data_IF_797769819525
#
_entry.id   IF_797769819525
#
_cell.length_a   1.000
_cell.length_b   1.000
_cell.length_c   1.000
_cell.angle_alpha   90.00
_cell.angle_beta   90.00
_cell.angle_gamma   90.00
#
_symmetry.space_group_name_H-M   'P 1'
#
loop_
_entity.id
_entity.type
_entity.pdbx_description
1 polymer ?
#
# COMPACT_ATOMS: atom_id res chain seq x y z
N UNK A 1 -16.40 -9.31 -6.83
CA UNK A 1 -15.64 -8.14 -6.47
C UNK A 1 -14.75 -7.97 -6.16
N UNK A 2 -13.57 -6.97 -6.94
CA UNK A 2 -12.51 -6.62 -7.54
C UNK A 2 -11.70 -6.11 -6.52
N UNK A 3 -10.90 -6.22 -5.96
CA UNK A 3 -9.54 -5.37 -5.04
C UNK A 3 -10.09 -4.19 -4.76
N UNK A 4 -9.88 -3.50 -6.08
CA UNK A 4 -10.63 -2.11 -6.64
C UNK A 4 -11.72 -1.89 -6.03
N UNK A 5 -12.94 -2.19 -6.03
CA UNK A 5 -14.28 -2.06 -5.34
C UNK A 5 -14.11 -2.48 -4.12
N UNK A 6 -13.25 -3.22 -3.68
CA UNK A 6 -12.98 -3.42 -2.20
C UNK A 6 -12.20 -2.29 -1.45
N UNK A 7 -11.61 -1.91 -1.85
CA UNK A 7 -10.37 -0.70 -1.59
C UNK A 7 -11.27 0.41 -1.30
N UNK A 8 -11.73 0.81 -2.20
CA UNK A 8 -12.75 1.98 -2.69
C UNK A 8 -14.13 1.76 -1.47
N UNK A 9 -15.02 0.61 -1.20
CA UNK A 9 -15.75 0.29 0.05
C UNK A 9 -14.98 0.53 1.33
N UNK A 10 -13.83 0.07 1.38
CA UNK A 10 -12.93 -0.12 2.97
C UNK A 10 -13.01 1.44 3.14
N UNK A 11 -12.21 2.36 2.28
CA UNK A 11 -11.75 3.58 1.91
C UNK A 11 -13.19 4.81 2.20
N UNK A 12 -14.49 4.52 1.83
CA UNK A 12 -15.61 5.30 1.84
C UNK A 12 -16.24 4.59 3.52
N UNK A 13 -15.41 3.36 3.72
CA UNK A 13 -15.46 3.20 5.38
C UNK A 13 -14.74 4.39 6.84
N UNK A 14 -14.47 3.38 7.87
CA UNK A 14 -13.83 3.71 8.68
C UNK A 14 -12.23 3.42 7.99
N UNK A 15 -11.75 3.53 7.09
CA UNK A 15 -10.26 3.01 6.75
C UNK A 15 -9.51 4.56 6.19
N UNK A 16 -8.71 4.66 6.02
CA UNK A 16 -7.62 5.68 5.64
C UNK A 16 -7.36 4.95 4.34
N UNK A 17 -6.73 5.78 3.60
CA UNK A 17 -6.20 5.39 1.75
C UNK A 17 -5.37 4.46 2.46
N UNK A 18 -4.49 3.70 3.14
CA UNK A 18 -3.19 3.00 2.92
C UNK A 18 -3.72 1.55 3.52
N UNK A 19 -5.11 1.94 4.73
CA UNK A 19 -5.83 0.97 5.14
C UNK A 19 -6.66 0.10 4.28
N UNK A 20 -6.89 1.06 3.87
CA UNK A 20 -8.38 0.81 1.99
C UNK A 20 -7.18 -0.16 1.33
N UNK A 21 -6.20 0.53 1.03
CA UNK A 21 -5.62 -0.51 -0.09
C UNK A 21 -4.88 -1.65 0.26
N UNK A 22 -3.95 -1.95 1.59
CA UNK A 22 -4.05 -3.18 2.40
C UNK A 22 -5.11 -4.03 2.35
N UNK A 23 -6.19 -3.54 2.91
CA UNK A 23 -7.50 -4.44 3.31
C UNK A 23 -8.21 -5.07 2.11
N UNK A 24 -8.13 -4.33 1.24
CA UNK A 24 -8.34 -4.65 0.09
C UNK A 24 -7.56 -6.23 -0.40
N UNK A 25 -6.64 -6.01 -0.41
CA UNK A 25 -5.16 -6.99 -0.87
C UNK A 25 -5.44 -8.11 0.15
N UNK A 26 -5.39 -8.09 1.85
CA UNK A 26 -5.36 -9.22 2.70
C UNK A 26 -6.18 -10.30 2.46
N UNK A 27 -6.90 -10.49 1.50
CA UNK A 27 -7.50 -12.08 1.60
C UNK A 27 -6.48 -13.18 0.55
N UNK A 28 -5.65 -11.75 -0.66
CA UNK A 28 -4.63 -12.19 -1.43
C UNK A 28 -3.54 -12.84 -0.48
N UNK A 29 -3.18 -12.03 0.27
CA UNK A 29 -1.86 -11.77 1.06
C UNK A 29 -1.94 -13.31 2.41
N UNK A 30 -2.90 -13.71 2.31
CA UNK A 30 -2.90 -14.38 3.96
C UNK A 30 -3.38 -13.57 4.97
N UNK A 31 -3.69 -12.68 5.31
CA UNK A 31 -3.90 -11.64 6.01
C UNK A 31 -5.01 -11.67 6.53
N UNK A 32 -5.48 -11.68 8.01
CA UNK A 32 -7.13 -11.08 8.55
C UNK A 32 -6.66 -10.02 8.39
N UNK A 33 -8.33 -9.48 7.74
CA UNK A 33 -8.43 -7.78 7.52
C UNK A 33 -8.25 -7.08 8.59
N UNK A 34 -8.30 -7.67 10.09
CA UNK A 34 -7.95 -6.72 11.22
C UNK A 34 -6.62 -6.40 11.17
N UNK A 35 -5.86 -7.35 11.09
CA UNK A 35 -4.12 -7.24 10.93
C UNK A 35 -3.90 -6.01 9.69
N UNK A 36 -4.68 -6.39 9.03
CA UNK A 36 -4.26 -5.27 7.53
C UNK A 36 -4.58 -3.73 8.14
N UNK A 37 -5.84 -3.98 8.43
CA UNK A 37 -6.31 -2.27 8.87
C UNK A 37 -5.51 -1.89 9.86
N UNK A 38 -4.97 -2.42 11.15
CA UNK A 38 -3.92 -2.19 11.85
C UNK A 38 -2.55 -1.95 11.62
N UNK A 39 -2.38 -2.06 10.51
CA UNK A 39 -1.13 -1.96 9.78
C UNK A 39 -1.02 -0.73 9.16
N UNK A 40 -1.66 -0.68 8.51
CA UNK A 40 -2.45 0.67 7.87
C UNK A 40 -2.88 2.24 8.50
N UNK A 41 -2.42 1.65 9.72
CA UNK A 41 -3.48 3.14 10.90
C UNK A 41 -2.80 4.23 10.72
N UNK A 42 -1.27 3.95 10.92
CA UNK A 42 -0.53 5.78 10.89
C UNK A 42 -0.36 5.88 9.27
N UNK A 43 -0.52 5.15 8.48
CA UNK A 43 -0.68 6.23 7.15
C UNK A 43 -1.24 6.56 6.43
N UNK A 44 -2.20 7.21 7.05
CA UNK A 44 -3.71 8.23 6.62
C UNK A 44 -2.97 9.89 6.42
N UNK A 45 -3.04 10.55 5.21
CA UNK A 45 -2.95 11.95 4.91
C UNK A 45 -1.69 12.73 4.86
N UNK A 46 -0.76 11.91 3.96
CA UNK A 46 0.97 12.23 3.96
C UNK A 46 1.98 11.32 4.94
N UNK A 47 1.71 10.83 5.95
CA UNK A 47 0.43 10.43 6.69
C UNK A 47 0.67 10.80 8.38
N UNK A 48 -0.39 9.98 8.95
CA UNK A 48 -0.25 11.09 10.57
C UNK A 48 -0.48 12.41 9.87
N UNK A 49 -1.16 12.39 8.70
CA UNK A 49 -1.52 14.21 8.24
C UNK A 49 -0.19 14.97 8.20
N UNK A 50 1.23 14.36 7.98
CA UNK A 50 1.80 15.61 7.90
C UNK A 50 2.26 15.77 6.30
N UNK A 51 1.36 15.06 4.97
CA UNK A 51 1.76 15.70 3.90
C UNK A 51 2.88 14.93 3.26
N UNK A 52 3.50 13.73 3.69
CA UNK A 52 4.55 13.55 3.09
C UNK A 52 3.96 11.96 2.24
N UNK A 53 4.64 10.78 1.50
CA UNK A 53 4.39 9.79 0.86
C UNK A 53 2.76 9.39 1.16
N UNK A 54 2.09 9.39 0.19
CA UNK A 54 0.67 8.68 -0.18
C UNK A 54 0.33 7.59 0.43
N UNK A 55 -0.61 7.30 0.86
CA UNK A 55 -1.19 6.13 1.96
C UNK A 55 -1.99 5.16 1.09
N UNK A 56 -2.15 5.02 0.01
CA UNK A 56 -2.25 4.24 -1.06
C UNK A 56 -1.10 3.92 -1.83
N UNK A 57 -0.05 4.61 -2.00
CA UNK A 57 1.11 4.03 -2.32
C UNK A 57 1.78 3.21 -1.34
N UNK A 58 1.55 3.87 0.14
CA UNK A 58 2.37 3.34 1.33
C UNK A 58 1.85 1.76 1.11
N UNK A 59 0.42 1.80 1.40
CA UNK A 59 -0.26 0.54 1.29
C UNK A 59 -0.36 -0.51 -0.17
N UNK A 60 0.04 0.00 -1.27
CA UNK A 60 0.99 -1.09 -2.38
C UNK A 60 1.84 -1.58 -1.78
N UNK A 61 2.67 -0.68 -1.42
CA UNK A 61 4.50 -0.72 -0.88
C UNK A 61 4.09 -2.50 -0.12
N UNK A 62 3.68 -1.88 0.69
CA UNK A 62 2.71 -3.22 1.99
C UNK A 62 2.98 -4.54 1.00
N UNK A 63 1.74 -4.21 0.23
CA UNK A 63 1.25 -5.48 -0.51
C UNK A 63 1.96 -6.31 -1.40
N UNK A 64 3.19 -5.07 -2.16
CA UNK A 64 4.16 -5.62 -2.71
C UNK A 64 5.47 -6.45 -2.09
N UNK A 65 5.88 -5.96 -1.11
CA UNK A 65 6.66 -6.96 -0.01
C UNK A 65 5.62 -8.17 0.48
N UNK A 66 5.03 -7.86 1.26
CA UNK A 66 3.69 -9.44 1.34
C UNK A 66 4.52 -10.31 -0.15
N UNK A 67 4.15 -10.07 -1.14
CA UNK A 67 3.49 -10.86 -2.24
C UNK A 67 5.04 -11.31 -2.74
N UNK A 68 6.04 -10.28 -2.92
CA UNK A 68 7.02 -10.95 -3.31
C UNK A 68 8.20 -10.97 -2.21
N UNK A 69 8.48 -10.32 -1.27
CA UNK A 69 9.39 -10.33 -0.17
C UNK A 69 9.92 -11.78 0.39
N UNK A 70 10.83 -12.42 0.23
CA UNK A 70 11.46 -13.80 0.88
C UNK A 70 11.91 -13.32 2.04
N UNK A 71 12.29 -14.04 3.23
CA UNK A 71 12.76 -13.39 4.61
C UNK A 71 14.25 -14.13 4.08
N UNK A 72 14.26 -15.85 3.67
CA UNK A 72 15.23 -16.28 3.86
C UNK A 72 16.14 -16.12 2.34
N UNK A 73 15.55 -15.19 1.52
CA UNK A 73 16.78 -15.18 0.47
C UNK A 73 17.41 -13.78 0.30
N UNK A 74 17.41 -13.37 1.39
CA UNK A 74 18.39 -12.15 1.86
C UNK A 74 17.85 -10.66 1.00
N UNK A 75 19.48 -10.30 0.33
CA UNK A 75 19.43 -8.88 -0.56
C UNK A 75 18.43 -9.37 -1.71
N UNK A 76 19.09 -10.24 -2.63
CA UNK A 76 18.14 -10.76 -3.80
C UNK A 76 16.45 -10.18 -3.63
N UNK A 77 15.94 -10.42 -2.48
CA UNK A 77 14.47 -10.26 -2.51
C UNK A 77 14.25 -8.91 -2.04
N UNK A 78 15.13 -8.49 -1.55
CA UNK A 78 15.18 -6.65 -1.25
C UNK A 78 14.91 -6.25 -2.36
N UNK A 79 15.90 -6.20 -3.41
CA UNK A 79 16.21 -6.13 -4.85
C UNK A 79 15.08 -5.86 -5.56
N UNK A 80 14.51 -7.39 -5.82
CA UNK A 80 12.95 -7.47 -6.59
C UNK A 80 12.13 -6.60 -5.99
N UNK A 81 12.45 -6.60 -4.83
CA UNK A 81 10.95 -5.50 -4.15
C UNK A 81 11.05 -4.55 -4.75
N UNK A 82 12.41 -3.76 -4.13
CA UNK A 82 12.46 -2.21 -5.10
C UNK A 82 12.49 -1.74 -6.02
N UNK A 83 12.74 -2.71 -7.23
CA UNK A 83 12.40 -2.76 -8.60
C UNK A 83 10.81 -2.69 -8.57
N UNK A 84 9.71 -3.86 -8.28
CA UNK A 84 8.48 -3.33 -8.47
C UNK A 84 7.96 -1.92 -8.11
N UNK A 85 8.71 -1.95 -6.78
CA UNK A 85 7.66 -0.36 -5.89
C UNK A 85 8.49 0.46 -6.71
N UNK A 86 10.05 0.79 -7.61
CA UNK A 86 10.13 1.50 -8.28
C UNK A 86 9.40 1.63 -10.00
N UNK A 87 8.60 0.80 -9.97
CA UNK A 87 7.81 0.45 -11.43
C UNK A 87 6.77 1.30 -11.32
N UNK A 88 5.86 1.01 -10.01
CA UNK A 88 4.88 0.88 -9.29
C UNK A 88 4.92 2.59 -8.93
N UNK A 89 6.11 3.90 -8.52
CA UNK A 89 5.95 4.73 -8.43
C UNK A 89 5.93 5.59 -9.40
N UNK A 90 7.02 5.11 -10.49
CA UNK A 90 7.01 5.57 -11.73
C UNK A 90 5.61 5.73 -12.47
N UNK A 91 4.79 4.62 -12.50
CA UNK A 91 3.86 4.51 -13.18
C UNK A 91 2.40 5.61 -12.23
N UNK A 92 2.55 5.30 -10.99
CA UNK A 92 1.76 6.41 -10.15
C UNK A 92 2.27 7.64 -10.58
N UNK A 93 3.04 8.52 -10.40
CA UNK A 93 3.57 9.41 -10.58
C UNK A 93 3.04 10.03 -12.16
N UNK A 94 3.24 9.15 -12.84
CA UNK A 94 2.70 9.53 -14.71
C UNK A 94 1.06 9.82 -14.34
N UNK A 95 0.44 9.18 -13.79
CA UNK A 95 -0.91 9.23 -13.83
C UNK A 95 -1.60 10.18 -12.89
N UNK A 96 -0.97 10.21 -11.76
CA UNK A 96 -0.83 11.51 -10.15
C UNK A 96 0.06 12.56 -10.16
N UNK A 97 0.84 12.43 -11.05
CA UNK A 97 1.75 13.66 -10.76
C UNK A 97 3.08 13.55 -9.64
N UNK A 98 2.47 12.98 -8.22
CA UNK A 98 3.33 13.14 -6.87
C UNK A 98 2.85 11.67 -6.22
N UNK A 99 3.70 11.17 -5.63
CA UNK A 99 3.56 9.98 -4.55
C UNK A 99 3.23 10.90 -2.79
N UNK A 100 3.66 12.50 -3.16
CA UNK A 100 3.76 12.79 -1.97
C UNK A 100 1.97 13.53 -1.86
N UNK A 101 1.39 13.57 -0.48
CA UNK A 101 0.08 13.76 -0.55
C UNK A 101 -0.28 15.29 -0.33
N UNK A 102 0.87 16.18 0.12
CA UNK A 102 0.12 17.55 -0.30
C UNK A 102 0.76 18.20 -1.86
N UNK A 103 1.20 17.40 -2.49
CA UNK A 103 1.13 17.82 -3.95
C UNK A 103 -0.21 17.13 -4.90
#
# INVERSE_FOLDING_TARGET
MNAADRAERLFRGPCNCCQAVIGAMAPGLGLAEGTAVRLGTAFGGGMGRMGGVCGAVTGAFLALGMTYGDPEAGDESKERVYRLVAAFVEEFRRLHGSIYCRD
#
